data_IF_312804393465
#
_entry.id   IF_312804393465
#
_cell.length_a   1.000
_cell.length_b   1.000
_cell.length_c   1.000
_cell.angle_alpha   90.00
_cell.angle_beta   90.00
_cell.angle_gamma   90.00
#
_symmetry.space_group_name_H-M   'P 1'
#
loop_
_entity.id
_entity.type
_entity.pdbx_description
1 polymer ?
#
# COMPACT_ATOMS: atom_id res chain seq x y z
N UNK A 1 -13.86 -11.21 -2.54
CA UNK A 1 -12.82 -11.56 -2.21
C UNK A 1 -12.48 -11.65 -3.93
N UNK A 2 -10.97 -11.28 -4.26
CA UNK A 2 -10.46 -11.75 -5.85
C UNK A 2 -10.82 -13.20 -6.29
N UNK A 3 -11.24 -13.50 -6.91
CA UNK A 3 -11.52 -14.94 -7.24
C UNK A 3 -10.02 -15.30 -7.95
N UNK A 4 -9.18 -15.14 -8.58
CA UNK A 4 -8.07 -15.54 -8.78
C UNK A 4 -7.00 -13.93 -9.09
N UNK A 5 -5.54 -14.95 -9.50
CA UNK A 5 -4.32 -14.31 -9.14
C UNK A 5 -4.39 -12.66 -9.89
N UNK A 6 -4.04 -12.06 -9.44
CA UNK A 6 -3.58 -10.26 -10.77
C UNK A 6 -3.42 -10.97 -11.93
N UNK A 7 -3.27 -9.90 -12.71
CA UNK A 7 -2.50 -10.14 -14.01
C UNK A 7 -1.22 -9.76 -13.79
N UNK A 8 -0.21 -10.70 -14.28
CA UNK A 8 1.36 -10.17 -14.48
C UNK A 8 1.80 -9.38 -15.35
N UNK A 9 2.86 -9.05 -15.23
CA UNK A 9 2.96 -7.99 -15.90
C UNK A 9 3.08 -8.28 -17.71
N UNK A 10 3.51 -9.29 -17.66
CA UNK A 10 3.38 -9.53 -19.46
C UNK A 10 2.15 -9.99 -19.64
N UNK A 11 1.24 -10.63 -19.03
CA UNK A 11 -0.32 -10.47 -19.17
C UNK A 11 -0.71 -8.95 -19.51
N UNK A 12 -0.17 -7.36 -19.04
CA UNK A 12 -0.99 -6.42 -18.99
C UNK A 12 -0.05 -6.21 -20.41
N UNK A 13 1.31 -6.00 -20.18
CA UNK A 13 1.99 -5.94 -21.88
C UNK A 13 1.28 -6.60 -23.53
N UNK A 14 1.21 -7.85 -22.99
CA UNK A 14 -0.31 -8.31 -24.37
C UNK A 14 -1.80 -7.69 -24.37
N UNK A 15 -2.19 -7.14 -23.28
CA UNK A 15 -3.64 -6.38 -23.60
C UNK A 15 -3.39 -5.55 -23.84
N UNK A 16 -2.09 -4.78 -23.62
CA UNK A 16 -1.95 -3.34 -24.35
C UNK A 16 -2.07 -3.25 -25.60
N UNK A 17 -0.68 -4.21 -26.11
CA UNK A 17 -0.41 -4.68 -27.61
C UNK A 17 -1.89 -5.10 -28.24
N UNK A 18 -2.68 -5.69 -27.68
CA UNK A 18 -3.73 -5.99 -28.68
C UNK A 18 -4.53 -5.13 -28.54
N UNK A 19 -5.06 -4.33 -27.56
CA UNK A 19 -5.65 -2.87 -27.92
C UNK A 19 -5.50 -1.97 -28.49
N UNK A 20 -4.03 -2.05 -28.59
CA UNK A 20 -3.64 -1.06 -29.93
C UNK A 20 -3.62 -1.06 -31.40
N UNK A 21 -3.81 -2.58 -31.53
CA UNK A 21 -4.18 -3.38 -32.48
C UNK A 21 -5.76 -3.24 -32.96
N UNK A 22 -6.41 -2.88 -32.10
CA UNK A 22 -7.84 -2.82 -32.35
C UNK A 22 -8.55 -4.39 -31.91
N UNK A 23 -8.08 -5.06 -30.98
CA UNK A 23 -8.96 -5.92 -31.21
C UNK A 23 -10.41 -5.84 -29.64
N UNK A 24 -10.82 -6.68 -29.71
CA UNK A 24 -12.47 -6.32 -28.85
C UNK A 24 -11.51 -7.10 -27.49
N UNK A 25 -11.90 -6.80 -26.37
CA UNK A 25 -11.98 -7.27 -25.22
C UNK A 25 -12.36 -8.61 -25.08
N UNK A 26 -13.45 -9.60 -25.69
CA UNK A 26 -13.56 -10.96 -25.72
C UNK A 26 -12.45 -11.52 -25.95
N UNK A 27 -11.95 -11.26 -27.90
CA UNK A 27 -10.89 -11.22 -28.65
C UNK A 27 -9.64 -11.72 -27.77
N UNK A 28 -9.36 -10.82 -27.15
CA UNK A 28 -8.57 -10.62 -26.01
C UNK A 28 -8.66 -11.55 -24.83
N UNK A 29 -9.58 -11.49 -24.40
CA UNK A 29 -9.89 -12.09 -23.04
C UNK A 29 -9.36 -14.41 -23.84
N UNK A 30 -10.12 -14.30 -24.77
CA UNK A 30 -9.57 -15.89 -25.26
C UNK A 30 -8.25 -16.00 -25.42
N UNK A 31 -7.54 -15.17 -26.31
CA UNK A 31 -6.21 -15.27 -26.79
C UNK A 31 -5.34 -15.20 -25.30
N UNK A 32 -5.60 -14.69 -24.20
CA UNK A 32 -4.58 -14.50 -22.86
C UNK A 32 -5.30 -15.64 -21.86
N UNK A 33 -6.78 -16.32 -21.83
CA UNK A 33 -6.98 -16.69 -21.38
C UNK A 33 -7.43 -16.21 -19.81
N UNK A 34 -8.00 -14.97 -20.04
CA UNK A 34 -8.26 -14.37 -18.63
C UNK A 34 -10.17 -14.02 -18.63
N UNK A 35 -10.68 -13.85 -18.05
CA UNK A 35 -11.76 -13.09 -18.24
C UNK A 35 -11.65 -11.97 -18.65
N UNK A 36 -13.04 -11.89 -19.68
CA UNK A 36 -13.05 -9.85 -20.32
C UNK A 36 -13.74 -8.93 -19.45
N UNK A 37 -13.94 -9.34 -18.02
CA UNK A 37 -14.31 -8.21 -17.22
C UNK A 37 -12.84 -7.81 -16.58
N UNK A 38 -12.00 -8.95 -16.73
CA UNK A 38 -10.60 -8.36 -15.94
C UNK A 38 -9.85 -7.49 -17.04
N UNK A 39 -10.14 -8.06 -18.28
CA UNK A 39 -9.14 -7.69 -19.12
C UNK A 39 -9.98 -5.83 -19.43
N UNK A 40 -11.58 -5.52 -19.39
CA UNK A 40 -11.80 -4.58 -19.03
C UNK A 40 -11.92 -3.80 -17.85
N UNK A 41 -11.48 -4.03 -16.73
CA UNK A 41 -10.95 -3.47 -15.85
C UNK A 41 -9.55 -2.90 -15.85
N UNK A 42 -8.54 -3.59 -16.76
CA UNK A 42 -7.52 -3.18 -16.34
C UNK A 42 -7.08 -2.17 -17.47
N UNK A 43 -8.21 -2.54 -18.77
CA UNK A 43 -8.00 -1.28 -19.72
C UNK A 43 -8.63 0.47 -19.18
N UNK A 44 -9.74 0.34 -18.39
CA UNK A 44 -9.86 1.26 -18.15
C UNK A 44 -8.93 2.18 -17.22
N UNK A 45 -8.24 1.34 -16.52
CA UNK A 45 -7.07 1.76 -15.55
C UNK A 45 -5.86 1.27 -15.85
N UNK A 46 -5.13 1.32 -16.24
CA UNK A 46 -3.86 0.86 -16.58
C UNK A 46 -2.68 0.47 -15.65
N UNK A 47 -2.78 1.58 -15.36
CA UNK A 47 -1.69 2.85 -14.32
C UNK A 47 -1.91 2.27 -12.93
N UNK A 48 -2.90 2.42 -12.62
CA UNK A 48 -3.27 1.94 -11.39
C UNK A 48 -3.70 0.41 -10.91
N UNK A 49 -4.36 -0.73 -11.34
CA UNK A 49 -4.42 -1.88 -11.59
C UNK A 49 -3.27 -2.10 -10.43
N UNK A 50 -3.59 -3.20 -9.75
CA UNK A 50 -3.19 -4.01 -8.79
C UNK A 50 -2.38 -3.28 -7.41
N UNK A 51 -2.50 -1.57 -7.51
CA UNK A 51 -1.37 -0.62 -6.77
C UNK A 51 -2.39 -0.75 -5.64
N UNK A 52 -4.25 -0.57 -5.14
CA UNK A 52 -4.61 -0.77 -4.07
C UNK A 52 -4.53 -1.52 -3.34
N UNK A 53 -3.65 -1.32 -2.00
CA UNK A 53 -3.66 -1.91 -0.80
C UNK A 53 -5.08 -1.99 -0.31
N UNK A 54 -5.62 -3.98 -0.02
CA UNK A 54 -6.91 -3.86 0.52
C UNK A 54 -7.07 -3.40 2.02
N UNK A 55 -7.96 -2.53 2.13
CA UNK A 55 -7.79 -1.74 3.54
C UNK A 55 -8.31 -2.80 5.04
N UNK A 56 -7.82 -4.23 4.52
CA UNK A 56 -7.99 -5.39 5.64
C UNK A 56 -8.83 -5.96 6.27
N UNK A 57 -9.11 -6.05 7.43
CA UNK A 57 -9.92 -6.36 8.41
C UNK A 57 -10.09 -5.13 9.75
N UNK A 58 -11.59 -4.55 9.61
CA UNK A 58 -11.13 -3.30 10.84
C UNK A 58 -10.95 -3.67 11.90
N UNK A 59 -10.73 -3.03 12.82
CA UNK A 59 -10.30 -3.21 14.41
C UNK A 59 -11.81 -3.74 14.62
N UNK A 60 -11.95 -4.77 15.88
CA UNK A 60 -13.07 -4.91 16.52
C UNK A 60 -13.04 -3.84 17.74
N UNK A 61 -14.50 -3.78 18.19
CA UNK A 61 -14.58 -2.52 19.29
C UNK A 61 -14.38 -2.57 20.27
N UNK A 62 -14.02 -4.09 20.58
CA UNK A 62 -12.78 -4.02 22.05
C UNK A 62 -11.62 -3.38 22.07
N UNK A 63 -10.97 -3.76 20.58
CA UNK A 63 -9.65 -3.11 20.86
C UNK A 63 -9.50 -1.33 20.22
N UNK A 64 -10.53 -1.13 19.64
CA UNK A 64 -10.66 0.32 19.65
C UNK A 64 -10.51 1.09 21.10
N UNK A 65 -11.24 0.08 22.69
CA UNK A 65 -11.64 0.40 23.65
C UNK A 65 -10.44 0.13 24.44
N UNK A 66 -9.58 -0.71 24.47
CA UNK A 66 -8.48 -1.10 25.04
C UNK A 66 -7.48 0.06 24.28
N UNK A 67 -7.36 0.46 22.86
CA UNK A 67 -6.29 1.46 22.61
C UNK A 67 -7.02 2.96 23.44
N UNK A 68 -8.01 3.56 23.38
CA UNK A 68 -8.25 4.59 24.11
C UNK A 68 -8.08 4.83 25.58
N UNK A 69 -8.46 3.80 26.49
CA UNK A 69 -8.11 3.27 27.51
C UNK A 69 -6.55 3.25 27.85
N UNK A 70 -5.61 2.88 26.96
CA UNK A 70 -4.09 3.07 26.90
C UNK A 70 -3.81 4.32 26.82
N UNK A 71 -4.37 4.57 25.92
CA UNK A 71 -3.92 6.31 25.74
C UNK A 71 -4.26 7.49 27.12
N UNK A 72 -5.38 7.40 27.67
CA UNK A 72 -5.93 7.75 28.15
C UNK A 72 -5.05 7.51 29.28
N UNK A 73 -5.10 6.57 30.07
CA UNK A 73 -4.43 5.95 31.16
C UNK A 73 -3.14 5.50 31.20
N UNK A 74 -1.95 5.46 30.67
CA UNK A 74 -0.73 5.37 29.88
C UNK A 74 0.21 5.62 31.22
N UNK A 75 -0.15 6.82 31.95
CA UNK A 75 0.34 7.41 33.35
C UNK A 75 0.12 6.16 34.50
N UNK A 76 -0.78 5.57 34.57
CA UNK A 76 -1.02 5.10 35.58
C UNK A 76 -1.11 3.92 36.32
N UNK A 77 -0.10 3.07 35.38
CA UNK A 77 0.60 1.58 35.25
C UNK A 77 -1.03 0.69 35.43
N UNK A 78 -1.99 0.93 34.84
CA UNK A 78 -2.94 -0.32 34.94
C UNK A 78 -2.71 -1.71 34.40
N UNK A 79 -3.48 -2.94 35.07
CA UNK A 79 -3.51 -4.18 35.04
C UNK A 79 -4.46 -4.43 33.91
N UNK A 80 -3.61 -5.65 33.43
CA UNK A 80 -5.07 -5.81 32.04
C UNK A 80 -6.43 -6.24 32.52
N UNK A 81 -6.50 -6.99 33.56
CA UNK A 81 -7.53 -7.10 34.28
C UNK A 81 -8.44 -6.42 34.46
N UNK A 82 -7.98 -4.94 35.34
CA UNK A 82 -8.43 -3.99 35.17
C UNK A 82 -8.92 -3.37 34.13
N UNK A 83 -8.10 -2.66 33.22
CA UNK A 83 -8.90 -2.60 31.89
C UNK A 83 -9.77 -3.10 31.17
N UNK A 84 -9.93 -4.79 31.40
CA UNK A 84 -11.74 -5.38 31.08
C UNK A 84 -12.78 -4.87 31.61
N UNK A 85 -12.09 -4.61 32.85
CA UNK A 85 -13.74 -4.41 33.76
C UNK A 85 -13.64 -2.61 33.99
N UNK A 86 -13.04 -1.96 33.56
CA UNK A 86 -13.47 -0.25 33.31
C UNK A 86 -13.81 -0.26 31.89
N UNK A 87 -13.07 -1.16 30.70
CA UNK A 87 -13.45 -0.91 29.66
C UNK A 87 -15.22 -1.51 29.37
N UNK A 88 -15.36 -2.56 30.31
CA UNK A 88 -16.25 -3.28 30.33
C UNK A 88 -16.23 -4.55 29.46
N UNK A 89 -15.12 -5.14 28.33
CA UNK A 89 -15.16 -5.97 27.32
C UNK A 89 -15.65 -7.66 27.84
N UNK A 90 -16.39 -7.71 26.71
CA UNK A 90 -16.64 -9.46 26.87
C UNK A 90 -15.52 -10.02 25.69
N UNK A 91 -14.08 -10.37 26.57
CA UNK A 91 -13.20 -10.88 26.12
C UNK A 91 -12.07 -10.95 26.87
N UNK A 92 -11.51 -12.11 26.49
CA UNK A 92 -10.43 -12.85 27.61
C UNK A 92 -9.57 -11.74 27.68
N UNK A 93 -8.93 -12.06 29.33
CA UNK A 93 -7.78 -11.43 29.39
C UNK A 93 -6.50 -11.13 28.77
N UNK A 94 -6.37 -12.51 28.32
CA UNK A 94 -5.24 -12.74 27.48
C UNK A 94 -5.34 -11.76 26.09
N UNK A 95 -6.18 -11.58 25.51
CA UNK A 95 -6.43 -10.71 24.53
C UNK A 95 -6.23 -9.47 24.63
N UNK A 96 -6.94 -8.67 25.62
CA UNK A 96 -6.40 -7.67 26.38
C UNK A 96 -5.05 -7.36 26.73
N UNK A 97 -3.97 -8.41 27.23
CA UNK A 97 -2.55 -8.25 27.28
C UNK A 97 -2.14 -8.65 25.96
N UNK A 98 -2.78 -9.19 24.93
CA UNK A 98 -2.06 -9.27 23.40
C UNK A 98 -2.42 -8.15 22.88
N UNK A 99 -3.68 -6.96 23.30
CA UNK A 99 -3.56 -5.82 22.80
C UNK A 99 -3.03 -4.61 22.86
N UNK A 100 -2.61 -4.76 24.40
CA UNK A 100 -1.54 -3.66 25.14
C UNK A 100 -0.01 -3.90 24.35
N UNK A 101 0.56 -5.22 24.29
CA UNK A 101 1.79 -5.60 23.58
C UNK A 101 2.20 -5.30 22.14
N UNK A 102 0.66 -5.58 22.06
CA UNK A 102 0.68 -4.81 20.11
C UNK A 102 0.42 -3.22 20.14
N UNK A 103 -0.01 -2.50 20.88
CA UNK A 103 0.03 -1.26 21.05
C UNK A 103 1.12 -0.57 21.11
N UNK A 104 1.05 0.42 19.51
CA UNK A 104 2.15 0.88 19.35
C UNK A 104 1.98 2.32 19.81
N UNK A 105 1.97 3.24 20.91
CA UNK A 105 2.44 4.38 21.52
C UNK A 105 2.15 5.36 20.22
N UNK A 106 1.82 6.25 20.02
CA UNK A 106 1.61 7.47 19.31
C UNK A 106 2.82 8.26 19.20
N UNK A 107 3.28 9.20 20.76
CA UNK A 107 4.72 9.64 20.92
C UNK A 107 5.66 8.37 20.44
N UNK A 108 5.70 7.73 20.66
CA UNK A 108 7.31 6.34 19.85
C UNK A 108 7.12 6.32 18.13
N UNK A 109 6.13 6.64 17.74
CA UNK A 109 6.42 6.81 16.24
C UNK A 109 6.74 8.22 15.99
N UNK A 110 8.48 7.28 15.02
CA UNK A 110 9.03 7.86 14.19
C UNK A 110 8.06 8.84 13.33
N UNK A 111 8.42 10.12 13.19
CA UNK A 111 7.66 10.81 11.76
C UNK A 111 7.56 9.79 10.97
N UNK A 112 6.63 9.90 9.51
CA UNK A 112 7.05 9.27 8.27
C UNK A 112 7.96 10.61 8.13
N UNK A 113 9.19 10.22 7.69
CA UNK A 113 10.36 11.10 6.61
C UNK A 113 9.42 11.23 4.82
N UNK A 114 8.11 12.32 5.38
CA UNK A 114 7.39 12.90 4.01
C UNK A 114 8.86 13.90 3.52
N UNK A 115 9.78 12.77 2.92
CA UNK A 115 10.72 13.38 2.34
C UNK A 115 9.82 14.42 0.74
N UNK A 116 9.59 15.68 1.03
CA UNK A 116 9.37 16.96 0.25
C UNK A 116 10.68 16.87 -0.34
N UNK A 117 10.77 15.80 -1.56
CA UNK A 117 12.02 16.25 -2.55
C UNK A 117 11.98 17.65 -3.09
N UNK A 118 13.37 18.45 -2.37
CA UNK A 118 13.61 19.65 -3.48
C UNK A 118 14.03 19.43 -4.67
N UNK A 119 13.90 19.67 -5.47
CA UNK A 119 13.96 19.73 -7.03
C UNK A 119 15.11 20.15 -7.19
N UNK A 120 16.16 19.36 -7.73
CA UNK A 120 17.05 19.57 -8.17
C UNK A 120 17.01 19.98 -9.86
N UNK A 121 16.89 21.30 -10.04
CA UNK A 121 17.47 21.52 -11.57
C UNK A 121 18.66 21.71 -11.31
N UNK A 122 19.15 21.00 -12.12
CA UNK A 122 20.71 21.13 -12.81
C UNK A 122 21.04 20.06 -14.26
N UNK A 123 20.73 20.24 -15.26
CA UNK A 123 21.33 19.37 -16.37
C UNK A 123 21.11 20.37 -17.32
N UNK A 124 21.94 21.28 -17.33
CA UNK A 124 23.13 22.01 -17.91
C UNK A 124 23.80 22.86 -17.67
N UNK A 125 24.78 21.80 -17.15
CA UNK A 125 26.02 21.41 -16.85
C UNK A 125 26.97 21.01 -17.49
N UNK A 126 26.74 19.20 -17.85
CA UNK A 126 27.37 18.77 -18.56
C UNK A 126 27.69 18.62 -20.20
N UNK A 127 27.32 19.62 -21.28
CA UNK A 127 27.41 19.94 -22.53
C UNK A 127 28.25 21.00 -23.10
N UNK A 128 29.26 21.29 -22.49
CA UNK A 128 30.08 22.52 -22.67
C UNK A 128 31.67 22.34 -22.11
N UNK A 129 32.12 21.20 -22.21
CA UNK A 129 33.18 20.69 -22.09
C UNK A 129 33.70 19.46 -22.96
N UNK A 130 33.15 19.41 -24.48
CA UNK A 130 34.35 18.21 -24.96
C UNK A 130 33.80 19.23 -26.48
N UNK A 131 34.26 20.54 -26.70
CA UNK A 131 34.81 21.13 -27.80
C UNK A 131 36.17 21.52 -26.83
N UNK A 132 37.41 21.47 -27.72
CA UNK A 132 38.52 21.87 -27.38
C UNK A 132 39.47 20.46 -26.58
N UNK A 133 40.05 19.83 -27.61
CA UNK A 133 40.90 19.15 -27.71
C UNK A 133 41.58 18.39 -28.84
N UNK A 134 42.12 18.73 -29.99
CA UNK A 134 43.52 19.09 -30.57
C UNK A 134 44.28 17.82 -30.68
N UNK A 135 43.71 17.41 -32.20
CA UNK A 135 45.06 17.40 -33.50
C UNK A 135 46.10 16.77 -32.87
N UNK A 136 46.21 15.43 -33.66
CA UNK A 136 47.73 14.79 -33.81
C UNK A 136 47.98 14.03 -34.31
N UNK A 137 48.19 13.79 -35.41
CA UNK A 137 48.63 12.53 -36.84
C UNK A 137 47.74 12.47 -37.90
#
# INVERSE_FOLDING_TARGET
>A
MPRGPQLTEQERGKILAYREAGMSCRMISSLIGRSKTVVNNFLNNPKSYGKLKPTGRKKSVAEEKVERLILSESTKGLSASHLKVVANLNVSVRRVQQLIRNFRHPATQVPRSTAIHPALKTTQVIHELEDENVEVS
#
